data_IF_622446347457
#
_entry.id   IF_622446347457
#
_cell.length_a   1.000
_cell.length_b   1.000
_cell.length_c   1.000
_cell.angle_alpha   90.00
_cell.angle_beta   90.00
_cell.angle_gamma   90.00
#
_symmetry.space_group_name_H-M   'P 1'
#
loop_
_entity.id
_entity.type
_entity.pdbx_description
1 polymer ?
#
# COMPACT_ATOMS: atom_id res chain seq x y z
N UNK A 1 -24.73 -10.43 -3.42
CA UNK A 1 -24.29 -9.63 -2.35
C UNK A 1 -22.47 -9.99 -1.52
N UNK A 2 -22.32 -10.97 -1.52
CA UNK A 2 -21.33 -10.68 -1.33
C UNK A 2 -19.75 -10.53 -2.06
N UNK A 3 -19.67 -11.21 -3.38
CA UNK A 3 -19.06 -11.33 -4.47
C UNK A 3 -18.66 -9.71 -5.27
N UNK A 4 -19.62 -8.51 -4.32
CA UNK A 4 -18.96 -6.99 -5.24
C UNK A 4 -17.54 -6.81 -4.49
N UNK A 5 -17.84 -6.28 -2.62
CA UNK A 5 -17.15 -6.70 -1.38
C UNK A 5 -15.42 -7.90 -1.19
N UNK A 6 -15.82 -8.75 -2.35
CA UNK A 6 -14.47 -9.24 -2.54
C UNK A 6 -13.80 -8.87 -3.75
N UNK A 7 -14.16 -8.05 -4.65
CA UNK A 7 -14.05 -7.88 -5.85
C UNK A 7 -13.33 -6.17 -5.39
N UNK A 8 -14.26 -5.51 -4.55
CA UNK A 8 -13.37 -4.02 -4.29
C UNK A 8 -12.07 -4.09 -3.26
N UNK A 9 -12.08 -5.09 -2.12
CA UNK A 9 -11.36 -5.43 -1.05
C UNK A 9 -10.19 -5.86 -1.62
N UNK A 10 -10.05 -6.77 -3.55
CA UNK A 10 -9.30 -7.57 -3.93
C UNK A 10 -8.32 -6.34 -4.45
N UNK A 11 -9.02 -5.70 -5.70
CA UNK A 11 -8.54 -4.49 -5.86
C UNK A 11 -7.75 -3.34 -5.09
N UNK A 12 -8.66 -3.37 -3.85
CA UNK A 12 -8.15 -2.54 -3.02
C UNK A 12 -6.26 -3.13 -2.44
N UNK A 13 -6.58 -4.06 -2.59
CA UNK A 13 -5.32 -4.94 -1.70
C UNK A 13 -4.39 -4.76 -2.77
N UNK A 14 -4.97 -5.14 -3.80
CA UNK A 14 -3.23 -5.35 -5.19
C UNK A 14 -3.19 -3.82 -5.20
N UNK A 15 -3.91 -2.83 -5.86
CA UNK A 15 -3.15 -1.64 -5.93
C UNK A 15 -2.83 -0.84 -4.87
N UNK A 16 -3.29 -0.87 -3.51
CA UNK A 16 -2.80 0.63 -2.47
C UNK A 16 -2.35 -0.43 -1.63
N UNK A 17 -1.46 -1.82 -1.74
CA UNK A 17 -1.04 -2.40 -0.38
C UNK A 17 0.55 -3.62 -0.93
N UNK A 18 -0.17 -4.03 -2.00
CA UNK A 18 0.69 -5.32 -2.35
C UNK A 18 1.63 -4.89 -3.60
N UNK A 19 1.40 -4.29 -4.79
CA UNK A 19 2.33 -3.58 -5.95
C UNK A 19 2.79 -2.53 -5.49
N UNK A 20 3.90 -2.35 -5.34
CA UNK A 20 4.98 -1.12 -4.73
C UNK A 20 5.08 -0.27 -6.24
N UNK A 21 5.12 1.46 -6.17
CA UNK A 21 5.02 2.19 -6.70
C UNK A 21 6.21 2.14 -7.80
N UNK A 22 6.11 2.45 -8.95
CA UNK A 22 7.09 2.88 -9.78
C UNK A 22 7.87 3.61 -9.86
N UNK A 23 7.81 4.83 -8.96
CA UNK A 23 8.84 6.14 -8.97
C UNK A 23 9.98 5.55 -7.72
N UNK A 24 9.94 4.93 -6.52
CA UNK A 24 10.65 4.29 -5.78
C UNK A 24 11.06 3.11 -5.27
N UNK A 25 9.78 1.90 -6.43
CA UNK A 25 10.10 0.49 -5.64
C UNK A 25 9.53 0.21 -4.38
N UNK A 26 8.96 0.98 -3.50
CA UNK A 26 8.54 1.06 -2.58
C UNK A 26 7.20 0.36 -2.42
N UNK A 27 6.38 -0.12 -0.88
CA UNK A 27 5.22 -0.45 -0.69
C UNK A 27 4.92 0.64 0.17
N UNK A 28 4.20 1.23 0.35
CA UNK A 28 3.37 2.06 1.54
C UNK A 28 4.10 1.90 2.79
N UNK A 29 3.85 0.76 2.94
CA UNK A 29 4.26 0.54 4.27
C UNK A 29 5.57 0.71 4.21
N UNK A 30 6.51 0.77 3.83
CA UNK A 30 7.84 1.12 3.80
C UNK A 30 7.85 2.59 3.95
N UNK A 31 7.39 2.59 2.91
CA UNK A 31 7.47 4.30 3.03
C UNK A 31 6.80 5.31 4.28
N UNK A 32 5.77 4.33 4.93
CA UNK A 32 5.83 5.56 6.34
C UNK A 32 6.94 4.99 7.49
N UNK A 33 7.20 4.21 7.24
CA UNK A 33 8.72 3.76 8.12
C UNK A 33 9.55 4.64 8.27
N UNK A 34 9.79 4.68 6.53
CA UNK A 34 11.33 5.65 6.21
C UNK A 34 10.77 6.86 6.72
N UNK A 35 9.81 7.12 5.96
CA UNK A 35 9.35 8.75 6.53
C UNK A 35 8.75 9.31 8.37
N UNK A 36 9.04 7.78 9.56
CA UNK A 36 8.77 8.12 10.62
C UNK A 36 10.29 8.07 11.42
N UNK A 37 11.05 7.89 10.16
CA UNK A 37 12.47 7.57 10.61
C UNK A 37 13.09 9.10 10.24
N UNK A 38 12.48 9.51 9.21
CA UNK A 38 12.97 10.64 8.89
C UNK A 38 12.56 11.36 9.80
N UNK A 39 11.64 11.58 10.25
CA UNK A 39 11.06 12.63 11.40
C UNK A 39 11.22 12.13 12.72
N UNK A 40 12.26 11.01 13.14
CA UNK A 40 12.99 10.80 14.64
C UNK A 40 14.08 11.94 14.98
N UNK A 41 14.75 12.35 13.45
CA UNK A 41 16.08 12.84 13.87
C UNK A 41 15.36 14.31 13.35
#
# INVERSE_FOLDING_TARGET
>A
MYQNWFLDYASYVILERAVPHISDGLKPVQRRILHAMKRMV
#
